data_IF_856471011505
#
_entry.id   IF_856471011505
#
_cell.length_a   1.000
_cell.length_b   1.000
_cell.length_c   1.000
_cell.angle_alpha   90.00
_cell.angle_beta   90.00
_cell.angle_gamma   90.00
#
_symmetry.space_group_name_H-M   'P 1'
#
loop_
_entity.id
_entity.type
_entity.pdbx_description
1 polymer ?
#
# COMPACT_ATOMS: atom_id res chain seq x y z
N UNK A 1 -20.43 -5.67 -15.09
CA UNK A 1 -20.24 -5.50 -13.91
C UNK A 1 -20.67 -3.91 -13.83
N UNK A 2 -21.53 -3.41 -12.57
CA UNK A 2 -22.06 -2.50 -12.26
C UNK A 2 -20.97 -2.12 -10.95
N UNK A 3 -20.22 -0.86 -12.01
CA UNK A 3 -19.60 0.19 -11.17
C UNK A 3 -20.19 0.10 -9.54
N UNK A 4 -19.66 -0.28 -8.31
CA UNK A 4 -19.98 0.27 -7.05
C UNK A 4 -20.30 1.25 -6.65
N UNK A 5 -18.89 2.01 -7.15
CA UNK A 5 -18.39 3.18 -6.81
C UNK A 5 -20.27 4.00 -7.30
N UNK A 6 -20.76 3.97 -8.89
CA UNK A 6 -21.37 4.69 -9.24
C UNK A 6 -22.93 4.03 -9.12
N UNK A 7 -23.21 2.97 -8.32
CA UNK A 7 -23.96 2.29 -8.03
C UNK A 7 -24.42 2.80 -6.33
N UNK A 8 -23.94 3.17 -5.91
CA UNK A 8 -23.71 3.67 -3.98
C UNK A 8 -23.52 5.29 -4.41
N UNK A 9 -23.43 6.11 -5.41
CA UNK A 9 -23.22 7.79 -5.47
C UNK A 9 -21.87 7.99 -4.85
N UNK A 10 -20.73 7.52 -5.17
CA UNK A 10 -19.83 7.89 -4.64
C UNK A 10 -19.19 8.58 -5.56
N UNK A 11 -19.70 8.86 -6.33
CA UNK A 11 -18.29 9.28 -7.67
C UNK A 11 -17.77 10.44 -7.54
N UNK A 12 -18.60 11.23 -6.72
CA UNK A 12 -17.75 12.49 -6.13
C UNK A 12 -16.76 12.39 -5.07
N UNK A 13 -16.55 11.42 -4.20
CA UNK A 13 -15.89 11.09 -2.89
C UNK A 13 -14.16 10.37 -3.37
N UNK A 14 -14.92 9.43 -4.71
CA UNK A 14 -13.90 8.26 -4.75
C UNK A 14 -13.13 8.56 -6.48
N UNK A 15 -11.94 8.83 -6.53
CA UNK A 15 -11.42 8.63 -8.00
C UNK A 15 -10.48 7.11 -8.29
N UNK A 16 -11.30 6.32 -8.75
CA UNK A 16 -10.98 5.21 -9.51
C UNK A 16 -9.34 5.83 -10.21
N UNK A 17 -7.71 5.27 -9.87
CA UNK A 17 -6.55 5.05 -10.81
C UNK A 17 -6.46 4.06 -11.13
N UNK A 18 -6.33 3.86 -12.92
CA UNK A 18 -6.31 1.97 -13.36
C UNK A 18 -4.46 2.46 -13.42
N UNK A 19 -4.11 1.44 -12.55
CA UNK A 19 -2.60 1.20 -13.04
C UNK A 19 -2.01 0.03 -13.49
N UNK A 20 -2.34 -0.65 -14.63
CA UNK A 20 -1.46 -2.03 -15.15
C UNK A 20 -0.18 -2.44 -14.42
N UNK A 21 -0.14 -3.17 -14.31
CA UNK A 21 1.03 -4.04 -14.14
C UNK A 21 2.00 -4.34 -14.92
N UNK A 22 3.43 -3.65 -15.05
CA UNK A 22 4.78 -4.02 -15.85
C UNK A 22 5.66 -4.86 -15.36
N UNK A 23 6.32 -5.12 -16.44
CA UNK A 23 7.62 -5.96 -15.87
C UNK A 23 8.65 -5.02 -15.02
N UNK A 24 8.73 -5.25 -14.12
CA UNK A 24 9.98 -4.18 -13.25
C UNK A 24 11.31 -4.87 -12.36
N UNK A 25 12.23 -4.72 -12.07
CA UNK A 25 13.49 -5.12 -11.48
C UNK A 25 13.38 -4.03 -10.21
N UNK A 26 13.43 -4.85 -9.53
CA UNK A 26 13.73 -4.57 -7.98
C UNK A 26 14.41 -5.30 -7.31
N UNK A 27 15.69 -4.34 -6.89
CA UNK A 27 16.97 -5.20 -6.90
C UNK A 27 17.40 -5.88 -7.35
N UNK A 28 17.78 -7.49 -7.41
CA UNK A 28 17.90 -8.63 -7.81
C UNK A 28 16.99 -9.72 -8.28
N UNK A 29 15.23 -9.26 -8.44
CA UNK A 29 14.43 -10.14 -8.45
C UNK A 29 13.67 -9.47 -9.73
N UNK A 30 13.13 -10.17 -10.33
CA UNK A 30 11.90 -9.50 -11.70
C UNK A 30 11.05 -9.84 -11.19
N UNK A 31 9.65 -8.77 -11.34
CA UNK A 31 8.40 -9.46 -11.25
C UNK A 31 7.74 -7.97 -11.88
N UNK A 32 6.57 -8.53 -11.62
CA UNK A 32 5.21 -7.48 -12.09
C UNK A 32 4.96 -6.53 -10.66
N UNK A 33 4.88 -5.03 -11.17
CA UNK A 33 4.63 -4.22 -10.25
C UNK A 33 3.80 -3.03 -10.91
N UNK A 34 3.07 -2.27 -10.67
CA UNK A 34 2.00 -1.29 -10.84
C UNK A 34 2.96 -0.61 -11.39
N UNK A 35 2.14 0.27 -13.03
CA UNK A 35 2.86 1.03 -13.76
C UNK A 35 3.08 2.45 -12.78
N UNK A 36 3.90 2.88 -12.26
CA UNK A 36 4.66 3.68 -11.21
C UNK A 36 4.23 5.30 -11.60
N UNK A 37 4.32 5.28 -12.76
CA UNK A 37 4.24 6.72 -13.88
C UNK A 37 3.03 7.00 -14.43
N UNK A 38 2.26 6.19 -14.38
CA UNK A 38 0.63 6.05 -14.31
C UNK A 38 0.18 6.46 -12.76
N UNK A 39 0.86 6.14 -11.93
CA UNK A 39 -0.08 6.70 -10.50
C UNK A 39 0.42 7.99 -10.30
N UNK A 40 1.77 8.37 -10.36
CA UNK A 40 2.43 9.48 -10.20
C UNK A 40 1.80 10.84 -10.94
N UNK A 41 1.56 10.37 -11.97
CA UNK A 41 0.87 11.71 -12.47
C UNK A 41 -0.88 11.77 -12.23
N UNK A 42 -1.13 10.87 -12.07
CA UNK A 42 -2.98 10.96 -11.55
C UNK A 42 -3.14 11.16 -10.09
N UNK A 43 -1.89 11.20 -9.21
CA UNK A 43 -2.03 11.81 -7.81
C UNK A 43 -0.95 13.16 -7.63
N UNK A 44 -0.59 13.42 -9.07
CA UNK A 44 0.58 14.63 -8.47
C UNK A 44 0.24 15.76 -8.03
N UNK A 45 0.97 16.53 -6.75
CA UNK A 45 0.57 17.62 -6.04
C UNK A 45 -0.58 17.38 -4.97
N UNK A 46 -0.94 15.94 -4.99
CA UNK A 46 -2.04 15.26 -3.52
C UNK A 46 -1.30 14.69 -2.60
N UNK A 47 -1.33 15.58 -1.19
CA UNK A 47 -0.79 15.15 -0.39
C UNK A 47 -2.15 13.87 0.64
N UNK A 48 -1.76 13.04 1.47
CA UNK A 48 -3.01 12.08 1.83
C UNK A 48 -2.45 12.02 3.31
N UNK A 49 -3.56 12.33 4.20
CA UNK A 49 -3.50 11.82 5.30
C UNK A 49 -3.43 10.74 5.76
N UNK A 50 -3.71 9.59 5.19
CA UNK A 50 -4.06 8.58 5.53
C UNK A 50 -3.95 7.26 4.21
N UNK A 51 -3.08 6.13 4.69
CA UNK A 51 -2.85 5.10 3.29
C UNK A 51 -3.49 4.06 3.92
N UNK A 52 -3.90 2.89 3.35
CA UNK A 52 -4.55 1.63 3.43
C UNK A 52 -3.83 0.32 2.48
N UNK A 53 -3.16 -0.18 3.26
CA UNK A 53 -2.15 -0.98 2.80
C UNK A 53 -2.80 -2.57 2.94
N UNK A 54 -3.62 -3.32 1.62
CA UNK A 54 -4.10 -4.26 1.63
C UNK A 54 -3.37 -4.93 0.39
N UNK A 55 -2.82 -6.37 -0.04
CA UNK A 55 -2.20 -7.04 -0.67
C UNK A 55 -2.11 -8.50 -0.83
N UNK A 56 -1.89 -9.29 -1.88
CA UNK A 56 -2.18 -10.40 -1.79
C UNK A 56 -1.22 -11.08 -1.16
N UNK A 57 -1.07 -12.32 -0.57
CA UNK A 57 -0.13 -13.11 0.51
C UNK A 57 1.22 -13.12 -0.41
N UNK A 58 2.52 -12.78 0.41
CA UNK A 58 3.76 -12.87 -0.03
C UNK A 58 4.05 -13.91 0.14
N UNK A 59 3.42 -15.61 0.09
CA UNK A 59 3.55 -16.76 0.28
C UNK A 59 4.26 -17.38 -1.02
N UNK A 60 4.89 -17.02 -2.40
CA UNK A 60 5.01 -16.84 -2.69
C UNK A 60 7.13 -16.46 -3.62
N UNK A 61 8.03 -16.48 -4.01
CA UNK A 61 9.13 -15.85 -4.01
C UNK A 61 8.86 -14.23 -5.12
N UNK A 62 7.90 -14.86 -5.59
CA UNK A 62 7.40 -14.02 -6.82
C UNK A 62 6.62 -12.60 -6.16
N UNK A 63 5.89 -12.98 -5.29
CA UNK A 63 5.02 -12.30 -4.22
C UNK A 63 5.39 -11.71 -3.43
N UNK A 64 6.97 -12.28 -2.75
CA UNK A 64 7.50 -12.18 -1.33
C UNK A 64 7.87 -10.38 -1.81
N UNK A 65 7.95 -9.92 -2.32
CA UNK A 65 7.92 -8.15 -2.27
C UNK A 65 6.70 -7.41 -2.67
N UNK A 66 5.96 -8.05 -2.88
CA UNK A 66 4.66 -7.08 -3.66
C UNK A 66 3.76 -5.89 -2.23
N UNK A 67 4.41 -6.09 -1.26
CA UNK A 67 3.93 -5.10 -0.24
C UNK A 67 5.18 -3.80 -0.18
N UNK A 68 6.41 -4.22 -0.36
CA UNK A 68 7.07 -3.00 -0.19
C UNK A 68 7.59 -1.95 -0.97
N UNK A 69 7.52 -2.29 -2.77
CA UNK A 69 7.44 -1.10 -3.70
C UNK A 69 5.95 0.03 -3.01
N UNK A 70 4.81 -1.00 -2.49
CA UNK A 70 3.50 0.18 -2.41
C UNK A 70 3.93 1.25 -1.40
N UNK A 71 4.73 1.10 0.12
CA UNK A 71 5.31 1.99 1.04
C UNK A 71 6.09 2.79 0.33
N UNK A 72 6.91 2.37 -0.53
CA UNK A 72 8.16 3.03 -0.93
C UNK A 72 7.77 4.45 -1.94
N UNK A 73 6.78 3.95 -2.58
CA UNK A 73 6.31 4.71 -3.62
C UNK A 73 5.28 6.16 -2.78
N UNK A 74 4.15 5.39 -1.69
CA UNK A 74 3.25 6.17 -1.26
C UNK A 74 3.94 7.44 -0.43
N UNK A 75 5.07 7.29 0.50
CA UNK A 75 5.95 7.66 1.40
C UNK A 75 5.94 9.30 1.09
N UNK A 76 6.20 9.84 0.06
CA UNK A 76 6.35 10.72 -0.97
C UNK A 76 5.17 11.59 -0.97
N UNK A 77 3.99 11.23 -1.13
CA UNK A 77 2.52 11.41 -1.07
C UNK A 77 2.19 12.00 0.23
N UNK A 78 2.42 11.66 1.30
CA UNK A 78 2.16 11.56 2.97
C UNK A 78 2.31 13.02 3.56
N UNK A 79 1.33 13.62 4.10
CA UNK A 79 1.46 15.13 4.96
C UNK A 79 2.57 14.63 5.80
N UNK A 80 2.96 15.45 7.33
CA UNK A 80 3.89 15.33 8.17
C UNK A 80 3.28 14.56 9.09
N UNK A 81 1.55 14.96 9.32
CA UNK A 81 0.86 14.18 10.00
C UNK A 81 -0.18 12.74 9.59
N UNK A 82 0.02 11.64 9.16
CA UNK A 82 -0.50 10.94 8.70
C UNK A 82 -0.29 9.07 9.22
N UNK A 83 -1.46 8.59 8.92
CA UNK A 83 -1.52 6.78 9.58
C UNK A 83 -1.39 6.18 8.26
N UNK A 84 -1.24 4.98 8.45
CA UNK A 84 -0.89 4.00 7.50
C UNK A 84 -1.86 2.63 8.64
N UNK A 85 -2.53 2.20 7.76
CA UNK A 85 -3.66 1.05 8.30
C UNK A 85 -2.91 -0.30 7.34
N UNK A 86 -2.49 -1.34 7.64
CA UNK A 86 -1.68 -2.95 7.38
C UNK A 86 -2.71 -3.89 7.73
N UNK A 87 -3.42 -3.61 6.56
CA UNK A 87 -4.09 -4.95 6.41
C UNK A 87 -2.73 -7.19 6.53
N UNK A 88 -3.15 -7.59 7.42
CA UNK A 88 -2.41 -9.14 7.34
C UNK A 88 -1.31 -8.76 7.78
N UNK A 89 -1.52 -7.75 8.68
CA UNK A 89 0.50 -6.92 9.09
C UNK A 89 1.14 -8.80 9.75
N UNK A 90 0.19 -9.76 10.40
CA UNK A 90 0.83 -10.78 11.17
C UNK A 90 0.64 -12.34 9.89
N UNK A 91 0.32 -12.35 9.14
CA UNK A 91 0.52 -12.65 8.05
C UNK A 91 2.05 -13.68 7.39
N UNK A 92 2.28 -14.86 7.65
CA UNK A 92 3.44 -15.76 7.56
C UNK A 92 3.68 -15.27 5.74
N UNK A 93 5.30 -14.79 5.87
CA UNK A 93 5.63 -14.09 4.66
C UNK A 93 5.72 -12.61 4.44
N UNK A 94 5.05 -11.91 5.02
CA UNK A 94 4.90 -10.13 4.64
C UNK A 94 5.51 -9.96 6.27
N UNK A 95 5.54 -10.69 7.69
CA UNK A 95 5.96 -10.28 8.56
C UNK A 95 7.34 -9.48 8.58
N UNK A 96 8.16 -10.19 8.00
CA UNK A 96 9.75 -8.87 7.48
C UNK A 96 9.57 -7.66 6.43
N UNK A 97 8.34 -7.62 5.66
CA UNK A 97 7.79 -7.04 4.65
C UNK A 97 7.98 -5.14 5.77
N UNK A 98 6.99 -5.72 6.45
CA UNK A 98 6.24 -4.71 7.43
C UNK A 98 6.94 -3.82 8.85
N UNK A 99 7.77 -5.28 8.97
CA UNK A 99 8.88 -4.82 9.88
C UNK A 99 9.99 -4.17 9.22
N UNK A 100 10.05 -4.03 7.94
CA UNK A 100 11.51 -3.13 7.07
C UNK A 100 10.87 -1.91 6.84
N UNK A 101 9.73 -2.21 6.52
CA UNK A 101 8.72 -0.36 6.31
C UNK A 101 8.93 0.10 7.77
N UNK A 102 8.19 -0.43 9.29
CA UNK A 102 8.63 0.08 9.87
C UNK A 102 9.22 0.91 10.45
N UNK A 103 10.70 -0.08 10.59
CA UNK A 103 11.77 0.50 10.77
C UNK A 103 12.53 1.65 9.75
N UNK A 104 12.45 1.16 8.05
CA UNK A 104 12.85 2.27 7.50
C UNK A 104 11.70 3.86 7.47
N UNK A 105 10.66 3.87 7.74
CA UNK A 105 10.07 5.27 7.29
C UNK A 105 9.76 5.70 9.05
N UNK A 106 9.93 5.29 9.96
CA UNK A 106 9.74 4.96 11.77
C UNK A 106 8.77 5.35 11.72
N UNK A 107 7.78 4.27 11.75
CA UNK A 107 6.31 4.56 11.78
C UNK A 107 6.21 3.91 13.33
N UNK A 108 5.21 4.33 14.17
CA UNK A 108 4.90 4.16 15.73
C UNK A 108 3.81 2.74 15.34
N UNK A 109 3.27 2.21 16.36
CA UNK A 109 2.53 1.05 16.12
C UNK A 109 1.60 1.88 17.34
N UNK A 110 0.13 1.95 16.74
CA UNK A 110 -0.87 3.01 17.84
C UNK A 110 -1.93 1.97 18.30
N UNK A 111 -1.93 0.54 17.34
CA UNK A 111 -3.26 -0.11 17.47
C UNK A 111 -3.34 -1.14 16.98
N UNK A 112 -3.10 -2.46 17.34
CA UNK A 112 -3.89 -3.76 16.61
C UNK A 112 -5.04 -4.23 16.36
N UNK A 113 -5.73 -4.35 15.62
CA UNK A 113 -7.57 -4.91 15.13
C UNK A 113 -7.62 -6.03 16.40
N UNK A 114 -8.83 -6.27 17.13
CA UNK A 114 -9.06 -7.41 17.75
C UNK A 114 -8.85 -8.69 18.02
N UNK A 115 -8.25 -9.03 16.21
CA UNK A 115 -7.71 -10.33 15.83
C UNK A 115 -6.16 -10.51 15.21
N UNK A 116 -5.42 -9.34 15.72
CA UNK A 116 -4.00 -8.92 15.76
C UNK A 116 -3.74 -9.15 13.65
N UNK A 117 -4.52 -9.14 13.27
CA UNK A 117 -4.77 -9.49 11.87
C UNK A 117 -4.13 -7.49 10.81
N UNK A 118 -4.92 -7.08 11.68
CA UNK A 118 -4.54 -5.66 11.24
C UNK A 118 -3.87 -4.75 11.87
N UNK A 119 -3.42 -3.65 11.64
CA UNK A 119 -2.24 -2.43 12.27
C UNK A 119 -2.30 -1.22 11.68
N UNK A 120 -2.78 -0.47 12.77
CA UNK A 120 -2.60 1.04 12.45
C UNK A 120 -1.27 2.04 13.23
N UNK A 121 -0.80 2.41 12.33
CA UNK A 121 0.79 2.86 12.50
C UNK A 121 0.62 4.18 12.42
N UNK A 122 1.28 4.93 12.64
CA UNK A 122 1.42 6.46 12.16
C UNK A 122 2.76 6.99 12.35
N UNK A 123 3.13 8.25 11.54
CA UNK A 123 4.62 8.81 11.52
C UNK A 123 4.17 10.02 12.38
#
# INVERSE_FOLDING_TARGET
>A
MTNLITADELSDFVKIVYCPTIDIKHSNKKGKWYDEAVYQEEIAGVKFDGFILDGPRANSPALIDSRYPSYTLIEGYAKSNYFVFMDDYKRTGDKENFANIIAKFHLSIVKQNRHGKGVLLTK
#
